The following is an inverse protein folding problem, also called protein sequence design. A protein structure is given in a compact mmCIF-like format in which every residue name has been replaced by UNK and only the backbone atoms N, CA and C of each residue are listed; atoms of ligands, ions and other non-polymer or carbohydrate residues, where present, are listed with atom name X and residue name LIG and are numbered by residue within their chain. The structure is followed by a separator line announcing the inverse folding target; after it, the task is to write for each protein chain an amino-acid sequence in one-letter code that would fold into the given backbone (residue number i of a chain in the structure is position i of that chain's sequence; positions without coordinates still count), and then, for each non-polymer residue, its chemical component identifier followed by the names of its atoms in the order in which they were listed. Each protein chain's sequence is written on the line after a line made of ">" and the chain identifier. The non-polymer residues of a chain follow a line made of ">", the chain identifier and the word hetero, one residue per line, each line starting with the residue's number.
data_IF_808094033096
#
_entry.id   IF_808094033096
#
_cell.length_a   1.000
_cell.length_b   1.000
_cell.length_c   1.000
_cell.angle_alpha   90.00
_cell.angle_beta   90.00
_cell.angle_gamma   90.00
#
_symmetry.space_group_name_H-M   'P 1'
#
loop_
_entity.id
_entity.type
_entity.pdbx_description
1 polymer ?
#
# COMPACT_ATOMS: atom_id res chain seq x y z
N UNK A 1 -30.91 -6.48 -33.24
CA UNK A 1 -30.21 -6.97 -33.06
C UNK A 1 -29.79 -7.09 -32.37
N UNK A 2 -29.47 -7.01 -32.34
CA UNK A 2 -28.50 -7.41 -31.74
C UNK A 2 -28.23 -6.99 -30.76
N UNK A 3 -28.43 -6.98 -30.56
CA UNK A 3 -27.36 -6.83 -29.76
C UNK A 3 -27.56 -7.37 -28.81
N UNK A 4 -27.35 -7.04 -28.13
CA UNK A 4 -27.42 -7.43 -27.32
C UNK A 4 -26.86 -7.70 -26.79
N UNK A 5 -26.81 -8.51 -27.15
CA UNK A 5 -26.00 -9.12 -26.98
C UNK A 5 -25.05 -8.88 -26.25
N UNK A 6 -24.55 -8.05 -27.04
CA UNK A 6 -23.40 -7.47 -26.65
C UNK A 6 -23.50 -6.91 -25.30
N UNK A 7 -25.03 -6.79 -24.44
CA UNK A 7 -24.68 -5.85 -23.23
C UNK A 7 -23.85 -6.78 -22.31
N UNK A 8 -23.75 -8.38 -22.48
CA UNK A 8 -23.55 -8.70 -21.47
C UNK A 8 -22.12 -8.72 -21.42
N UNK A 9 -21.46 -8.12 -22.69
CA UNK A 9 -20.04 -7.86 -22.56
C UNK A 9 -19.72 -6.57 -21.74
N UNK A 10 -20.54 -6.27 -21.64
CA UNK A 10 -20.55 -5.49 -20.47
C UNK A 10 -20.47 -5.83 -18.86
N UNK A 11 -20.28 -7.27 -18.96
CA UNK A 11 -19.62 -7.45 -17.77
C UNK A 11 -18.38 -6.63 -17.23
N UNK A 12 -18.78 -6.49 -15.90
CA UNK A 12 -18.10 -5.05 -14.82
C UNK A 12 -16.44 -5.69 -15.19
N UNK A 13 -15.46 -4.69 -15.60
CA UNK A 13 -13.89 -5.27 -15.30
C UNK A 13 -13.56 -4.19 -14.24
N UNK A 14 -14.69 -4.08 -13.00
CA UNK A 14 -14.46 -3.08 -12.42
C UNK A 14 -13.59 -3.95 -11.67
N UNK A 15 -12.36 -3.13 -10.94
CA UNK A 15 -11.21 -3.21 -10.13
C UNK A 15 -11.99 -2.45 -8.43
N UNK A 16 -11.78 -3.35 -7.88
CA UNK A 16 -11.04 -2.58 -6.11
C UNK A 16 -10.45 -2.22 -6.26
N UNK A 17 -10.24 -0.92 -5.64
CA UNK A 17 -9.11 -0.39 -4.90
C UNK A 17 -9.63 0.63 -4.03
N UNK A 18 -8.29 -0.03 -2.80
CA UNK A 18 -8.15 0.72 -1.45
C UNK A 18 -7.06 1.84 -1.25
N UNK A 19 -7.26 2.82 -1.00
CA UNK A 19 -6.22 3.44 -1.01
C UNK A 19 -5.94 3.61 0.89
N UNK A 20 -4.51 3.58 0.97
CA UNK A 20 -3.77 3.91 1.90
C UNK A 20 -2.92 5.22 1.71
N UNK A 21 -2.88 6.20 2.89
CA UNK A 21 -2.65 7.63 3.26
C UNK A 21 -1.58 7.15 3.61
N UNK A 22 -0.14 7.50 3.23
CA UNK A 22 0.94 7.91 3.74
C UNK A 22 1.47 8.81 4.46
N UNK A 23 1.61 9.27 5.48
CA UNK A 23 2.80 10.30 5.91
C UNK A 23 1.57 11.33 6.44
N UNK A 24 0.65 11.64 6.02
CA UNK A 24 -0.32 12.43 5.96
C UNK A 24 -1.94 11.79 5.88
N UNK A 25 -3.03 11.97 6.87
CA UNK A 25 -4.18 11.39 6.29
C UNK A 25 -4.81 12.59 5.64
N UNK A 26 -5.28 12.19 4.12
CA UNK A 26 -5.44 12.77 3.03
C UNK A 26 -7.07 13.38 3.78
N UNK A 27 -8.10 12.43 4.44
CA UNK A 27 -9.19 13.16 4.57
C UNK A 27 -8.97 13.74 5.99
N UNK A 28 -8.12 13.71 6.96
CA UNK A 28 -8.47 14.50 8.40
C UNK A 28 -7.04 15.66 8.10
N UNK A 29 -6.12 15.72 7.30
CA UNK A 29 -4.44 16.41 7.16
C UNK A 29 -3.64 16.18 8.63
N UNK A 30 -4.47 15.24 9.52
CA UNK A 30 -3.00 14.66 10.33
C UNK A 30 -1.90 14.25 9.96
N UNK A 31 -0.96 14.25 10.27
CA UNK A 31 0.32 14.23 9.92
C UNK A 31 1.11 13.14 11.18
N UNK A 32 2.24 12.58 10.54
CA UNK A 32 2.61 11.52 11.38
C UNK A 32 3.81 10.01 10.73
N UNK A 33 4.03 9.40 11.37
CA UNK A 33 5.09 8.27 10.98
C UNK A 33 3.36 7.55 10.79
N UNK A 34 2.97 6.94 10.02
CA UNK A 34 1.72 6.38 9.82
C UNK A 34 1.36 5.72 7.88
N UNK A 35 0.77 4.97 8.61
CA UNK A 35 -0.35 4.78 7.46
C UNK A 35 -1.89 4.90 7.90
N UNK A 36 -2.62 5.32 7.16
CA UNK A 36 -3.99 5.81 7.11
C UNK A 36 -4.76 4.62 6.70
N UNK A 37 -5.19 3.47 6.36
CA UNK A 37 -5.50 2.75 7.40
C UNK A 37 -4.66 1.95 8.31
N UNK A 38 -3.84 1.37 8.84
CA UNK A 38 -3.37 0.68 9.68
C UNK A 38 -3.82 -1.13 9.66
N UNK A 39 -4.91 -1.00 8.98
CA UNK A 39 -5.09 -2.33 8.66
C UNK A 39 -6.54 -2.06 7.70
N UNK A 40 -6.02 -3.32 6.93
CA UNK A 40 -7.44 -3.68 5.74
C UNK A 40 -7.47 -5.44 5.45
N UNK A 41 -8.80 -5.03 4.90
CA UNK A 41 -9.05 -6.24 4.57
C UNK A 41 -9.47 -6.11 2.82
N UNK A 42 -8.87 -7.61 2.27
CA UNK A 42 -8.88 -7.11 0.80
C UNK A 42 -8.53 -8.25 0.61
N UNK A 43 -10.00 -8.71 -0.98
CA UNK A 43 -9.93 -10.02 -1.70
C UNK A 43 -8.97 -10.01 -2.30
N UNK A 44 -8.51 -11.08 -3.20
CA UNK A 44 -7.69 -11.19 -3.74
C UNK A 44 -8.39 -10.59 -5.42
N UNK A 45 -7.20 -9.66 -5.88
CA UNK A 45 -7.63 -9.31 -7.61
C UNK A 45 -7.83 -7.46 -6.96
N UNK A 46 -8.10 -7.19 -5.64
CA UNK A 46 -7.95 -5.70 -4.94
C UNK A 46 -6.39 -5.11 -5.52
N UNK A 47 -6.94 -4.24 -5.58
CA UNK A 47 -5.54 -3.10 -5.72
C UNK A 47 -5.50 -2.29 -4.43
N UNK A 48 -4.69 -2.27 -3.99
CA UNK A 48 -4.01 -1.34 -3.18
C UNK A 48 -3.07 -0.14 -3.49
N UNK A 49 -3.77 1.04 -3.19
CA UNK A 49 -2.76 1.84 -3.84
C UNK A 49 -2.27 2.94 -2.76
N UNK A 50 -1.28 3.18 -2.18
CA UNK A 50 -0.34 4.04 -1.59
C UNK A 50 -0.15 5.22 -2.29
N UNK A 51 -0.78 6.39 -1.68
CA UNK A 51 -0.51 7.81 -1.91
C UNK A 51 0.40 8.45 -0.48
N UNK A 52 1.61 8.87 -0.75
CA UNK A 52 2.70 9.89 -0.14
C UNK A 52 2.30 10.61 -0.26
N UNK A 53 1.33 11.50 1.13
CA UNK A 53 0.87 12.43 1.27
C UNK A 53 2.51 14.00 1.72
N UNK A 54 3.53 13.08 2.66
CA UNK A 54 3.74 13.88 3.39
C UNK A 54 4.83 13.40 3.58
N UNK A 55 6.25 13.43 3.63
CA UNK A 55 7.90 12.94 4.41
C UNK A 55 8.36 12.65 2.88
N UNK A 56 9.16 11.52 3.96
CA UNK A 56 9.61 10.43 2.41
C UNK A 56 9.84 9.06 3.34
N UNK A 57 8.80 8.45 2.63
CA UNK A 57 8.47 7.24 3.37
C UNK A 57 8.58 5.74 2.01
N UNK A 58 8.67 4.88 2.84
CA UNK A 58 8.67 3.71 1.61
C UNK A 58 7.28 2.61 2.00
N UNK A 59 7.51 1.92 1.12
CA UNK A 59 6.58 0.98 1.45
C UNK A 59 7.38 -0.56 1.56
N UNK A 60 7.40 -1.49 2.71
CA UNK A 60 8.54 -2.42 2.83
C UNK A 60 7.61 -3.68 3.33
N UNK A 61 7.65 -4.49 2.60
CA UNK A 61 7.23 -5.92 2.88
C UNK A 61 8.02 -6.60 4.20
N UNK A 62 7.71 -6.99 5.55
CA UNK A 62 8.66 -8.01 6.27
C UNK A 62 7.75 -9.09 6.29
N UNK A 63 8.01 -9.90 7.60
CA UNK A 63 7.25 -10.53 8.20
C UNK A 63 6.66 -10.86 9.41
N UNK A 64 5.89 -11.14 9.94
CA UNK A 64 4.95 -10.93 11.27
C UNK A 64 5.75 -11.09 12.73
N UNK A 65 6.93 -12.19 12.56
CA UNK A 65 8.01 -12.50 13.42
C UNK A 65 8.56 -11.62 13.19
N UNK A 66 9.34 -10.60 12.59
CA UNK A 66 10.27 -9.83 12.08
C UNK A 66 9.89 -8.62 11.68
N UNK A 67 9.11 -7.84 12.40
CA UNK A 67 8.38 -6.37 11.63
C UNK A 67 10.01 -5.51 11.83
N UNK A 68 9.83 -4.84 10.87
CA UNK A 68 10.68 -3.62 10.56
C UNK A 68 11.84 -4.55 9.89
N UNK A 69 12.01 -5.32 9.32
CA UNK A 69 13.28 -5.75 8.76
C UNK A 69 13.00 -6.51 7.43
N UNK A 70 13.34 -5.67 6.06
CA UNK A 70 12.59 -6.16 4.75
C UNK A 70 12.67 -7.77 5.09
N UNK A 71 11.41 -8.83 3.95
CA UNK A 71 11.04 -9.79 4.13
C UNK A 71 12.42 -10.52 3.47
N UNK A 72 13.20 -10.21 2.67
CA UNK A 72 13.86 -10.60 1.67
C UNK A 72 15.47 -10.62 2.61
N UNK A 73 15.70 -10.20 3.88
CA UNK A 73 16.79 -10.11 4.81
C UNK A 73 16.00 -11.41 5.64
N UNK A 74 14.84 -12.19 5.97
CA UNK A 74 15.17 -13.23 6.44
C UNK A 74 14.13 -14.54 5.73
N UNK A 75 14.01 -13.96 4.71
CA UNK A 75 13.58 -15.18 3.94
C UNK A 75 14.01 -15.27 2.35
N UNK A 76 15.35 -15.76 2.20
CA UNK A 76 16.43 -15.91 0.99
C UNK A 76 15.17 -15.65 -0.15
N UNK A 77 14.46 -16.81 -0.28
CA UNK A 77 13.99 -17.14 -1.74
C UNK A 77 12.58 -16.14 -2.02
N UNK A 78 12.31 -15.24 -1.52
CA UNK A 78 11.05 -14.17 -1.46
C UNK A 78 11.41 -13.01 -1.70
N UNK A 79 10.84 -12.39 -2.72
CA UNK A 79 11.29 -11.35 -3.15
C UNK A 79 9.69 -10.15 -2.97
N UNK A 80 10.35 -9.48 -1.70
CA UNK A 80 8.73 -8.91 -1.24
C UNK A 80 8.70 -7.36 -2.06
N UNK A 81 7.48 -6.91 -1.19
CA UNK A 81 7.24 -5.37 -1.86
C UNK A 81 8.48 -4.46 -1.60
N UNK A 82 8.73 -3.55 -2.58
CA UNK A 82 9.07 -2.43 -2.15
C UNK A 82 8.99 -1.51 -2.93
N UNK A 83 8.72 -0.37 -2.33
CA UNK A 83 8.18 1.08 -2.85
C UNK A 83 9.46 1.66 -3.40
N UNK A 84 10.89 1.71 -2.65
CA UNK A 84 11.48 2.58 -2.81
C UNK A 84 11.21 3.71 -2.11
N UNK A 85 11.87 4.43 -1.93
CA UNK A 85 11.55 6.44 -0.81
C UNK A 85 10.89 6.87 -2.18
N UNK A 86 9.71 8.07 -1.47
CA UNK A 86 9.12 8.27 -2.54
C UNK A 86 9.12 10.09 -1.51
N UNK A 87 9.72 10.60 -1.35
CA UNK A 87 9.93 11.93 -1.55
C UNK A 87 8.20 12.71 -1.87
N UNK A 88 8.08 13.12 -1.07
CA UNK A 88 6.84 13.85 -1.40
C UNK A 88 7.02 15.40 -1.73
N UNK A 89 8.06 16.28 -1.07
CA UNK A 89 8.36 17.48 -1.17
C UNK A 89 8.45 18.20 -2.61
N UNK A 90 9.31 16.96 -3.56
CA UNK A 90 9.61 17.61 -4.92
C UNK A 90 7.96 17.59 -5.70
N UNK A 91 7.68 16.68 -5.68
CA UNK A 91 6.35 16.17 -6.27
C UNK A 91 5.22 17.48 -6.16
N UNK A 92 4.84 17.66 -4.87
CA UNK A 92 3.76 18.47 -4.37
C UNK A 92 4.24 19.53 -4.94
N UNK A 93 5.18 20.42 -5.59
CA UNK A 93 5.79 21.41 -5.96
C UNK A 93 5.47 21.80 -7.50
N UNK A 94 4.82 20.15 -7.85
CA UNK A 94 4.07 20.26 -9.41
C UNK A 94 2.71 20.13 -9.11
N UNK A 95 2.00 20.12 -8.25
CA UNK A 95 0.82 19.25 -7.83
C UNK A 95 0.34 17.99 -8.22
N UNK A 96 1.88 17.19 -7.79
CA UNK A 96 1.40 16.04 -7.79
C UNK A 96 1.73 15.19 -6.44
N UNK A 97 1.75 14.29 -6.11
CA UNK A 97 1.69 12.81 -5.09
C UNK A 97 2.45 11.89 -6.09
N UNK A 98 3.22 11.16 -5.01
CA UNK A 98 3.96 9.80 -5.46
C UNK A 98 2.69 8.46 -4.75
N UNK A 99 2.74 7.83 -5.98
CA UNK A 99 1.71 6.64 -5.44
C UNK A 99 2.35 5.27 -5.56
N UNK A 100 2.19 4.63 -5.16
CA UNK A 100 2.58 2.69 -4.84
C UNK A 100 1.36 2.07 -5.03
N UNK A 101 0.88 1.35 -6.00
CA UNK A 101 -0.03 0.23 -6.20
C UNK A 101 0.24 -1.15 -6.43
N UNK A 102 -0.26 -1.93 -5.56
CA UNK A 102 0.21 -3.48 -5.28
C UNK A 102 -1.27 -4.22 -5.76
N UNK A 103 -1.45 -5.59 -6.21
CA UNK A 103 -2.30 -6.32 -6.18
C UNK A 103 -2.37 -7.31 -5.26
N UNK A 104 -3.36 -7.71 -4.23
CA UNK A 104 -3.50 -8.70 -3.66
C UNK A 104 -3.85 -9.63 -4.42
N UNK A 105 -2.88 -10.70 -4.07
CA UNK A 105 -2.71 -12.19 -4.70
C UNK A 105 -3.70 -13.14 -4.04
N UNK A 106 -3.66 -13.22 -2.55
CA UNK A 106 -4.65 -14.08 -1.84
C UNK A 106 -4.67 -13.56 -0.59
N UNK A 107 -5.46 -14.20 0.57
CA UNK A 107 -5.87 -13.94 1.39
C UNK A 107 -4.73 -13.85 2.91
N UNK A 108 -3.54 -14.28 2.49
CA UNK A 108 -2.99 -14.13 3.56
C UNK A 108 -2.42 -13.36 4.15
N UNK A 109 -1.97 -13.09 5.32
CA UNK A 109 -1.69 -11.74 6.15
C UNK A 109 -0.22 -11.21 5.22
N UNK A 110 -0.25 -9.91 5.07
CA UNK A 110 0.80 -9.08 4.91
C UNK A 110 1.15 -7.77 5.42
N UNK A 111 2.25 -7.88 6.04
CA UNK A 111 3.27 -7.36 6.92
C UNK A 111 3.61 -6.03 5.92
N UNK A 112 3.48 -4.99 6.41
CA UNK A 112 4.11 -3.65 5.70
C UNK A 112 4.55 -2.58 6.73
N UNK A 113 5.75 -2.16 6.39
CA UNK A 113 6.34 -0.92 6.84
C UNK A 113 6.97 0.07 6.02
N UNK A 114 7.46 1.06 7.15
CA UNK A 114 8.29 2.28 6.39
C UNK A 114 9.73 2.01 6.19
N UNK A 115 10.91 1.87 5.65
CA UNK A 115 12.03 1.25 6.06
C UNK A 115 12.73 2.54 6.17
N UNK A 116 12.58 3.68 6.55
CA UNK A 116 13.47 5.01 6.13
C UNK A 116 13.59 5.05 8.35
N UNK A 117 14.80 4.91 8.27
CA UNK A 117 15.52 5.46 9.71
C UNK A 117 14.63 4.77 10.27
N UNK A 118 13.73 5.34 11.98
CA UNK A 118 13.23 4.33 12.82
C UNK A 118 11.66 4.81 12.90
N UNK A 119 11.41 5.01 11.47
CA UNK A 119 9.95 5.48 11.34
C UNK A 119 8.81 3.96 11.83
N UNK A 120 9.45 2.50 11.32
CA UNK A 120 8.89 1.37 11.41
C UNK A 120 8.77 1.49 13.08
N UNK A 121 9.92 1.64 13.71
CA UNK A 121 9.81 1.48 15.30
C UNK A 121 8.99 2.65 16.39
N UNK A 122 9.34 3.43 15.32
CA UNK A 122 7.95 4.64 16.36
C UNK A 122 6.22 4.51 15.62
N UNK A 123 6.09 3.10 14.97
CA UNK A 123 4.70 2.63 15.09
C UNK A 123 4.06 2.78 12.96
N UNK A 124 5.21 2.84 12.30
CA UNK A 124 5.35 3.02 10.19
C UNK A 124 4.74 1.69 9.72
N UNK A 125 3.28 1.16 10.44
CA UNK A 125 3.41 -0.11 9.93
C UNK A 125 1.90 -0.24 9.84
N UNK A 126 1.52 -1.49 8.74
CA UNK A 126 0.53 -1.91 8.77
C UNK A 126 0.24 -3.20 8.29
N UNK A 127 -1.04 -3.94 8.09
CA UNK A 127 -1.59 -5.30 7.93
C UNK A 127 -2.44 -5.31 6.50
N UNK A 128 -2.10 -6.08 5.91
CA UNK A 128 -3.13 -6.20 4.97
C UNK A 128 -3.72 -7.58 5.10
N UNK A 129 -5.06 -8.19 5.63
CA UNK A 129 -5.64 -9.49 5.96
C UNK A 129 -5.23 -10.11 6.93
N UNK A 130 -4.89 -9.25 7.70
CA UNK A 130 -4.83 -9.89 10.00
C UNK A 130 -5.70 -10.66 10.13
N UNK A 131 -5.33 -12.11 10.42
CA UNK A 131 -6.24 -13.22 10.45
C UNK A 131 -6.33 -12.83 12.15
#
# INVERSE_FOLDING_TARGET
>A
MEPQKKNQLTVSLAVDVQVVSVGRNSATNATGLKFWPEKITAEPGTMVQFQFWAGNHTVTQSTFDDPCVPIGNVMSNVTGIYSGYQPVEASMSKGMIPTYTIMVKDKKPMWLFCSKAKHCQGGMSMVINEK
#
